data_IF_903783139975
#
_entry.id   IF_903783139975
#
_cell.length_a   1.000
_cell.length_b   1.000
_cell.length_c   1.000
_cell.angle_alpha   90.00
_cell.angle_beta   90.00
_cell.angle_gamma   90.00
#
_symmetry.space_group_name_H-M   'P 1'
#
loop_
_entity.id
_entity.type
_entity.pdbx_description
1 polymer ?
#
# COMPACT_ATOMS: atom_id res chain seq x y z
N UNK A 1 52.11 25.01 6.18
CA UNK A 1 50.63 25.35 5.83
C UNK A 1 50.45 23.97 4.67
N UNK A 2 49.75 23.16 5.30
CA UNK A 2 49.74 21.93 3.94
C UNK A 2 48.64 21.88 3.14
N UNK A 3 48.72 22.04 1.43
CA UNK A 3 47.85 21.87 0.72
C UNK A 3 46.91 21.03 0.96
N UNK A 4 45.65 20.93 1.87
CA UNK A 4 44.51 20.19 1.84
C UNK A 4 43.75 20.45 0.30
N UNK A 5 44.10 19.38 -0.19
CA UNK A 5 43.46 18.74 -1.24
C UNK A 5 41.74 18.55 -1.14
N UNK A 6 41.41 19.81 -1.23
CA UNK A 6 40.03 20.09 -0.85
C UNK A 6 39.01 19.32 -1.84
N UNK A 7 38.65 18.33 -1.81
CA UNK A 7 37.97 17.43 -2.56
C UNK A 7 36.42 18.54 -2.78
N UNK A 8 36.25 19.47 -1.82
CA UNK A 8 34.61 20.32 -2.29
C UNK A 8 34.67 20.62 -3.95
N UNK A 9 33.64 20.48 -4.84
CA UNK A 9 33.28 20.30 -5.56
C UNK A 9 33.19 19.21 -6.68
N UNK A 10 33.88 17.66 -5.81
CA UNK A 10 33.42 16.51 -6.57
C UNK A 10 32.50 16.08 -6.88
N UNK A 11 32.47 15.98 -8.21
CA UNK A 11 30.16 15.00 -8.68
C UNK A 11 30.83 13.69 -8.61
N UNK A 12 29.73 13.22 -8.66
CA UNK A 12 29.54 11.69 -8.69
C UNK A 12 27.69 11.50 -8.54
N UNK A 13 27.18 10.73 -9.07
CA UNK A 13 26.00 9.72 -9.01
C UNK A 13 25.65 8.83 -7.77
N UNK A 14 24.94 8.87 -7.17
CA UNK A 14 24.66 8.21 -6.74
C UNK A 14 23.71 6.51 -7.14
N UNK A 15 23.53 5.53 -6.52
CA UNK A 15 23.17 4.38 -6.83
C UNK A 15 21.67 4.17 -7.80
N UNK A 16 20.95 5.32 -7.50
CA UNK A 16 19.35 5.90 -8.40
C UNK A 16 20.04 6.70 -9.42
N UNK A 17 20.94 7.43 -9.80
CA UNK A 17 21.49 8.29 -10.64
C UNK A 17 20.93 9.67 -10.53
N UNK A 18 21.14 9.69 -8.87
CA UNK A 18 20.95 11.54 -8.80
C UNK A 18 22.54 12.32 -8.02
N UNK A 19 22.66 13.30 -9.22
CA UNK A 19 23.66 13.60 -9.01
C UNK A 19 23.89 14.36 -7.70
N UNK A 20 25.04 14.22 -7.03
CA UNK A 20 25.70 14.60 -6.10
C UNK A 20 26.86 15.02 -5.72
N UNK A 21 27.07 16.20 -4.91
CA UNK A 21 28.33 17.33 -5.16
C UNK A 21 28.96 17.35 -3.34
N UNK A 22 30.22 17.11 -3.12
CA UNK A 22 30.79 17.31 -2.34
C UNK A 22 31.09 19.33 -1.72
N UNK A 23 30.19 19.00 -0.92
CA UNK A 23 30.41 21.38 -0.75
C UNK A 23 30.94 21.37 0.93
N UNK A 24 31.46 20.53 1.43
CA UNK A 24 31.76 20.20 2.68
C UNK A 24 33.37 19.68 2.56
N UNK A 25 34.24 19.27 3.13
CA UNK A 25 35.45 18.57 3.17
C UNK A 25 36.15 18.80 4.04
N UNK A 26 35.46 18.42 5.40
CA UNK A 26 36.75 18.31 6.62
C UNK A 26 37.60 17.37 7.15
N UNK A 27 37.19 16.12 6.23
CA UNK A 27 38.04 14.73 6.33
C UNK A 27 37.85 13.44 5.84
N UNK A 28 37.68 12.35 5.49
CA UNK A 28 37.55 11.31 4.99
C UNK A 28 36.12 10.80 5.16
N UNK A 29 36.45 10.95 6.83
CA UNK A 29 35.47 10.57 7.69
C UNK A 29 34.13 11.49 7.61
N UNK A 30 34.52 12.70 7.16
CA UNK A 30 33.15 14.27 7.68
C UNK A 30 33.36 14.92 5.89
N UNK A 31 32.57 14.04 5.33
CA UNK A 31 32.13 14.66 4.11
C UNK A 31 30.30 15.44 3.90
N UNK A 32 30.22 16.52 3.94
CA UNK A 32 28.62 17.08 3.58
C UNK A 32 28.70 17.14 2.04
N UNK A 33 27.82 16.22 1.55
CA UNK A 33 27.28 15.94 -0.06
C UNK A 33 25.95 16.44 -0.14
N UNK A 34 25.92 17.71 -1.12
CA UNK A 34 24.62 18.28 -1.58
C UNK A 34 23.64 17.58 -2.76
N UNK A 35 22.56 16.85 -2.71
CA UNK A 35 22.19 16.12 -4.19
C UNK A 35 21.73 17.61 -4.65
N UNK A 36 21.96 17.19 -6.60
CA UNK A 36 21.79 18.30 -6.96
C UNK A 36 20.25 18.62 -7.76
N UNK A 37 18.84 17.79 -7.37
CA UNK A 37 17.74 17.42 -7.60
C UNK A 37 17.20 19.09 -6.86
N UNK A 38 15.64 19.00 -7.00
CA UNK A 38 15.02 19.84 -6.80
C UNK A 38 14.72 20.31 -5.54
N UNK A 39 15.48 18.97 -4.53
CA UNK A 39 14.90 19.17 -3.31
C UNK A 39 16.56 19.80 -2.16
N UNK A 40 17.64 19.74 -2.99
CA UNK A 40 18.76 20.32 -2.95
C UNK A 40 19.62 19.53 -1.25
N UNK A 41 18.91 18.29 -1.01
CA UNK A 41 18.86 17.57 0.17
C UNK A 41 20.14 17.45 0.68
N UNK A 42 21.05 17.56 1.93
CA UNK A 42 22.25 17.37 2.50
C UNK A 42 22.59 16.33 3.25
N UNK A 43 23.51 15.68 2.71
CA UNK A 43 24.00 14.30 3.77
C UNK A 43 24.94 14.49 3.94
N UNK A 44 25.17 14.00 5.85
CA UNK A 44 26.65 14.31 5.87
C UNK A 44 27.17 12.83 5.84
N UNK A 45 28.62 12.41 5.54
CA UNK A 45 28.42 10.89 5.01
C UNK A 45 30.41 11.24 5.07
N UNK A 46 31.27 9.73 4.77
CA UNK A 46 32.54 9.18 4.51
C UNK A 46 32.28 9.39 3.23
N UNK A 47 33.90 9.75 2.80
CA UNK A 47 34.40 9.96 1.61
C UNK A 47 34.15 8.52 0.61
N UNK A 48 34.52 7.15 1.42
CA UNK A 48 34.35 6.22 0.47
C UNK A 48 32.56 5.99 0.22
N UNK A 49 31.86 6.71 1.20
CA UNK A 49 30.71 6.24 0.87
C UNK A 49 30.06 7.23 -0.56
N UNK A 50 30.92 8.27 -0.57
CA UNK A 50 30.38 9.27 -1.90
C UNK A 50 30.81 8.23 -2.97
N UNK A 51 32.10 8.19 -2.44
CA UNK A 51 32.78 7.34 -4.16
C UNK A 51 32.54 5.69 -4.23
N UNK A 52 31.69 4.86 -2.94
CA UNK A 52 31.14 3.85 -3.71
C UNK A 52 29.29 4.16 -4.12
N UNK A 53 29.36 5.61 -4.21
CA UNK A 53 27.71 5.54 -4.20
C UNK A 53 26.48 5.29 -3.61
N UNK A 54 27.05 4.81 -2.77
CA UNK A 54 26.08 5.24 -1.11
C UNK A 54 25.57 5.93 -0.76
N UNK A 55 25.96 7.13 -1.00
CA UNK A 55 24.62 8.05 -0.27
C UNK A 55 23.88 7.91 -0.89
N UNK A 56 22.35 8.24 -0.06
CA UNK A 56 21.44 7.86 -0.65
C UNK A 56 20.32 9.42 -0.19
N UNK A 57 19.78 9.73 -1.04
CA UNK A 57 18.85 10.81 -1.17
C UNK A 57 17.17 10.00 -0.77
N UNK A 58 16.37 10.65 0.42
CA UNK A 58 15.60 10.42 0.91
C UNK A 58 14.70 11.05 -0.12
N UNK A 59 14.50 11.54 -1.19
CA UNK A 59 14.15 11.57 -2.25
C UNK A 59 13.91 10.94 -3.69
N UNK A 60 14.71 10.22 -3.70
CA UNK A 60 15.10 8.91 -4.57
C UNK A 60 14.03 7.69 -4.75
N UNK A 61 13.11 7.82 -5.86
CA UNK A 61 12.36 6.80 -6.10
C UNK A 61 12.86 5.16 -5.84
N UNK A 62 13.31 4.90 -4.89
CA UNK A 62 13.53 4.04 -4.54
C UNK A 62 12.81 2.36 -3.94
N UNK A 63 11.55 2.50 -4.34
CA UNK A 63 10.78 1.58 -4.15
C UNK A 63 9.81 1.53 -5.12
N UNK A 64 9.56 0.35 -6.18
CA UNK A 64 9.11 0.26 -6.88
C UNK A 64 9.21 1.30 -7.80
N UNK A 65 10.23 2.07 -7.87
CA UNK A 65 10.58 3.01 -8.96
C UNK A 65 9.34 4.43 -8.85
N UNK A 66 8.45 4.54 -7.99
CA UNK A 66 7.59 5.62 -7.66
C UNK A 66 7.73 6.22 -6.10
N UNK A 67 8.15 5.31 -5.23
CA UNK A 67 8.26 5.71 -3.79
C UNK A 67 9.20 5.96 -3.49
N UNK A 68 9.35 7.13 -2.55
CA UNK A 68 10.28 7.16 -2.21
C UNK A 68 10.21 7.70 -0.38
N UNK A 69 11.19 7.87 0.53
CA UNK A 69 11.10 7.92 1.84
C UNK A 69 10.73 9.29 2.40
N UNK A 70 10.96 10.35 1.82
CA UNK A 70 10.85 11.57 2.45
C UNK A 70 11.58 11.89 3.50
N UNK A 71 11.93 13.21 4.20
CA UNK A 71 12.15 13.29 5.31
C UNK A 71 11.40 13.68 6.29
N UNK A 72 11.55 12.45 7.55
CA UNK A 72 10.37 13.19 9.18
C UNK A 72 11.26 11.78 9.70
N UNK A 73 10.30 11.69 10.91
CA UNK A 73 10.62 10.80 11.77
C UNK A 73 9.89 9.88 11.73
N UNK A 74 9.41 8.93 10.91
CA UNK A 74 9.05 7.89 10.51
C UNK A 74 10.01 6.60 10.44
N UNK A 75 10.04 5.61 11.41
CA UNK A 75 11.23 4.97 10.96
C UNK A 75 10.62 3.71 9.85
N UNK A 76 11.32 3.29 9.29
CA UNK A 76 10.69 1.99 8.16
C UNK A 76 11.44 0.68 8.91
N UNK A 77 11.99 0.99 10.37
CA UNK A 77 12.65 -0.39 11.47
C UNK A 77 13.52 -0.45 11.45
N UNK A 78 14.18 -1.91 11.79
CA UNK A 78 15.23 -2.38 11.41
C UNK A 78 15.28 -3.54 10.21
N UNK A 79 17.25 -3.77 10.09
CA UNK A 79 17.35 -5.17 9.38
C UNK A 79 16.01 -6.21 9.38
N UNK A 80 16.31 -6.64 10.78
CA UNK A 80 15.70 -7.66 11.27
C UNK A 80 14.00 -7.17 10.80
N UNK A 81 13.68 -5.94 11.20
CA UNK A 81 12.09 -5.56 11.47
C UNK A 81 11.47 -4.79 10.75
N UNK A 82 10.50 -4.74 10.21
CA UNK A 82 10.40 -3.22 9.05
C UNK A 82 8.49 -3.21 10.23
N UNK A 83 8.57 -1.69 10.46
CA UNK A 83 7.59 -1.09 11.12
C UNK A 83 6.31 -1.69 10.40
N UNK A 84 4.64 -1.94 11.16
CA UNK A 84 3.49 -1.92 9.94
C UNK A 84 3.40 -1.19 8.98
N UNK A 85 3.24 0.83 9.46
CA UNK A 85 3.09 1.57 8.24
C UNK A 85 4.20 0.81 7.01
N UNK A 86 5.34 0.63 7.08
CA UNK A 86 5.69 0.12 6.03
C UNK A 86 6.06 -1.02 5.21
N UNK A 87 5.45 -2.28 6.17
CA UNK A 87 5.08 -2.82 5.55
C UNK A 87 3.70 -2.84 4.28
N UNK A 88 2.91 -2.10 5.37
CA UNK A 88 1.68 -1.31 4.42
C UNK A 88 1.86 -0.55 3.36
N UNK A 89 2.64 0.47 3.88
CA UNK A 89 3.26 1.15 2.26
C UNK A 89 3.69 0.27 1.21
N UNK A 90 4.82 -0.38 2.11
CA UNK A 90 5.33 -1.49 0.48
C UNK A 90 4.55 -2.00 -0.02
N UNK A 91 3.76 -3.06 0.51
CA UNK A 91 2.76 -3.48 -0.30
C UNK A 91 1.76 -3.09 -1.18
N UNK A 92 1.52 -1.69 -0.63
CA UNK A 92 0.45 -0.59 -1.32
C UNK A 92 1.17 -0.18 -2.81
N UNK A 93 2.23 0.42 -2.55
CA UNK A 93 3.04 0.29 -3.77
C UNK A 93 3.27 -0.77 -4.97
N UNK A 94 3.86 -2.20 -4.55
CA UNK A 94 3.88 -3.21 -5.20
C UNK A 94 3.12 -3.71 -5.86
N UNK A 95 1.66 -3.61 -5.51
CA UNK A 95 0.37 -4.14 -6.29
C UNK A 95 0.10 -2.88 -6.79
N UNK A 96 0.16 -2.10 -7.08
CA UNK A 96 0.63 -0.85 -7.63
C UNK A 96 1.14 -0.84 -9.36
N UNK A 97 2.83 -1.36 -9.23
CA UNK A 97 3.67 -0.74 -9.55
C UNK A 97 4.75 -2.07 -9.57
N UNK A 98 4.68 -2.83 -9.15
CA UNK A 98 5.60 -3.80 -9.16
C UNK A 98 5.50 -5.42 -10.54
N UNK A 99 6.15 -4.93 -11.01
CA UNK A 99 6.80 -5.69 -12.74
C UNK A 99 6.37 -7.08 -11.94
N UNK A 100 7.09 -7.76 -11.54
CA UNK A 100 7.03 -9.18 -10.92
C UNK A 100 5.47 -9.40 -10.30
N UNK A 101 4.62 -8.82 -9.77
CA UNK A 101 3.24 -8.76 -9.26
C UNK A 101 2.96 -8.85 -10.58
N UNK A 102 2.56 -8.13 -11.73
CA UNK A 102 2.24 -8.01 -12.59
C UNK A 102 2.47 -9.78 -13.61
N UNK A 103 3.14 -10.16 -13.60
CA UNK A 103 3.48 -11.65 -14.16
C UNK A 103 2.75 -12.59 -13.97
N UNK A 104 2.26 -12.63 -11.78
CA UNK A 104 1.52 -13.77 -11.23
C UNK A 104 0.51 -13.30 -11.22
N UNK A 105 -0.23 -11.88 -11.01
CA UNK A 105 -1.55 -11.09 -11.17
C UNK A 105 -1.91 -10.63 -12.39
N UNK A 106 -1.99 -11.15 -13.56
CA UNK A 106 -2.44 -10.54 -14.54
C UNK A 106 -3.55 -9.33 -14.86
N UNK A 107 -4.79 -9.87 -14.09
CA UNK A 107 -5.45 -9.47 -13.71
C UNK A 107 -5.89 -8.64 -13.01
N UNK A 108 -4.86 -8.17 -11.73
CA UNK A 108 -5.28 -6.95 -10.96
C UNK A 108 -3.64 -5.97 -11.46
N UNK A 109 -3.05 -6.04 -12.16
CA UNK A 109 -1.55 -5.33 -12.16
C UNK A 109 -1.83 -4.01 -12.96
N UNK A 110 -1.92 -2.56 -12.37
CA UNK A 110 -1.78 -1.73 -13.28
C UNK A 110 -3.26 -1.02 -13.15
N UNK A 111 -4.25 -1.64 -12.19
CA UNK A 111 -5.78 -1.63 -12.40
C UNK A 111 -5.40 0.04 -11.38
N UNK A 112 -4.71 -0.57 -9.73
CA UNK A 112 -4.78 0.84 -9.14
C UNK A 112 -3.16 1.44 -9.30
N UNK A 113 -3.40 2.76 -8.55
CA UNK A 113 -2.86 3.81 -8.59
C UNK A 113 -2.87 4.12 -6.61
N UNK A 114 -2.10 4.90 -6.49
CA UNK A 114 -1.21 5.81 -5.69
C UNK A 114 -1.59 7.17 -5.50
N UNK A 115 -2.01 7.90 -4.83
CA UNK A 115 -1.78 9.25 -5.33
C UNK A 115 -0.54 9.90 -4.54
N UNK A 116 -0.02 11.26 -5.28
CA UNK A 116 1.49 11.88 -4.95
C UNK A 116 2.08 11.69 -3.68
N UNK A 117 1.27 12.27 -2.55
CA UNK A 117 1.39 12.34 -1.40
C UNK A 117 1.42 10.53 -0.91
N UNK A 118 0.68 9.72 -0.58
CA UNK A 118 1.37 8.46 -0.82
C UNK A 118 2.89 7.83 -1.03
N UNK A 119 3.19 8.69 -2.55
CA UNK A 119 4.52 8.18 -2.81
C UNK A 119 5.80 8.33 -1.54
N UNK A 120 5.27 9.25 -1.00
CA UNK A 120 6.14 9.37 0.08
C UNK A 120 6.07 8.82 1.45
N UNK A 121 6.60 7.79 1.86
CA UNK A 121 6.83 6.89 2.94
C UNK A 121 6.12 8.05 4.56
N UNK A 122 6.78 9.39 4.48
CA UNK A 122 6.44 10.12 5.71
C UNK A 122 5.16 9.63 5.93
N UNK A 123 4.77 10.80 4.89
CA UNK A 123 3.06 11.12 4.50
C UNK A 123 2.19 9.92 4.67
N UNK A 124 2.88 8.71 4.21
CA UNK A 124 1.40 7.30 4.26
C UNK A 124 1.81 7.04 6.09
N UNK A 125 3.19 7.15 6.29
CA UNK A 125 3.52 6.56 7.48
C UNK A 125 2.14 7.49 9.00
N UNK A 126 2.70 8.90 8.76
CA UNK A 126 1.74 9.94 9.32
C UNK A 126 0.13 9.85 10.00
N UNK A 127 -0.43 9.29 8.19
CA UNK A 127 -1.76 8.84 7.75
C UNK A 127 -1.85 7.64 9.22
N UNK A 128 -0.94 6.54 8.39
CA UNK A 128 -1.46 5.57 9.22
C UNK A 128 -1.21 5.69 10.64
N UNK A 129 -0.66 6.01 10.99
CA UNK A 129 -0.51 6.18 12.49
C UNK A 129 -1.50 7.23 13.13
N UNK A 130 -1.88 7.91 12.64
CA UNK A 130 -3.59 8.71 12.74
C UNK A 130 -4.56 8.26 12.36
N UNK A 131 -4.64 6.90 11.59
CA UNK A 131 -5.98 6.15 11.17
C UNK A 131 -5.89 4.93 11.95
N UNK A 132 -4.72 3.90 12.86
CA UNK A 132 -4.57 2.75 13.26
C UNK A 132 -5.68 2.94 14.42
N UNK A 133 -5.66 1.93 15.61
CA UNK A 133 -6.74 1.91 15.83
C UNK A 133 -6.57 0.49 16.58
N UNK A 134 -6.49 0.03 18.29
CA UNK A 134 -6.01 -1.48 18.65
C UNK A 134 -7.25 -2.57 18.46
N UNK A 135 -6.91 -3.42 18.05
CA UNK A 135 -7.62 -4.54 17.03
C UNK A 135 -6.98 -6.31 17.61
N UNK A 136 -7.74 -7.30 17.50
CA UNK A 136 -6.67 -8.34 17.43
C UNK A 136 -6.28 -8.55 15.89
N UNK A 137 -4.88 -9.12 15.78
CA UNK A 137 -4.46 -9.04 14.72
C UNK A 137 -3.73 -7.74 13.81
N UNK A 138 -3.98 -7.47 12.74
CA UNK A 138 -3.42 -6.36 12.05
C UNK A 138 -4.58 -5.87 11.26
N UNK A 139 -3.78 -4.90 11.21
CA UNK A 139 -4.97 -4.02 9.93
C UNK A 139 -4.63 -4.07 8.43
N UNK A 140 -5.35 -4.03 7.54
CA UNK A 140 -5.58 -3.94 6.36
C UNK A 140 -5.93 -2.68 5.60
N UNK A 141 -4.91 -1.92 4.95
CA UNK A 141 -5.28 -1.06 4.05
C UNK A 141 -6.13 -1.36 2.72
N UNK A 142 -7.16 -1.02 3.04
CA UNK A 142 -8.39 -1.44 1.79
C UNK A 142 -8.24 0.23 1.18
N UNK A 143 -9.18 0.10 -0.39
CA UNK A 143 -9.48 1.42 -1.12
C UNK A 143 -10.88 1.29 -1.57
N UNK A 144 -11.71 -0.30 -1.49
CA UNK A 144 -12.74 -0.52 -1.94
C UNK A 144 -14.03 -0.25 -1.18
N UNK A 145 -13.52 -0.17 -0.14
CA UNK A 145 -14.66 -0.20 1.23
C UNK A 145 -15.84 0.87 0.83
N UNK A 146 -14.67 2.07 0.88
CA UNK A 146 -15.96 3.90 0.66
C UNK A 146 -16.16 3.95 -0.46
N UNK A 147 -15.85 3.19 -1.65
CA UNK A 147 -15.89 3.72 -2.84
C UNK A 147 -15.53 2.40 -3.65
N UNK A 148 -16.62 2.13 -3.95
CA UNK A 148 -16.60 0.33 -5.10
C UNK A 148 -15.95 0.79 -6.48
N UNK A 149 -15.30 -0.42 -6.96
CA UNK A 149 -14.54 -0.18 -7.97
C UNK A 149 -13.41 0.90 -8.36
N UNK A 150 -13.08 1.58 -7.02
CA UNK A 150 -12.08 2.81 -6.86
C UNK A 150 -10.48 1.98 -7.33
N UNK A 151 -10.10 2.71 -8.22
CA UNK A 151 -8.62 2.44 -8.49
C UNK A 151 -7.54 3.32 -7.50
N UNK A 152 -7.62 4.14 -6.51
CA UNK A 152 -6.72 5.31 -5.95
C UNK A 152 -6.61 4.42 -4.76
N UNK A 153 -5.45 4.22 -4.40
CA UNK A 153 -5.45 4.63 -3.13
C UNK A 153 -4.70 6.01 -2.39
N UNK A 154 -5.59 6.82 -1.27
CA UNK A 154 -5.15 7.97 -0.76
C UNK A 154 -6.20 8.36 0.46
N UNK A 155 -5.97 8.95 1.17
CA UNK A 155 -5.98 9.33 2.37
C UNK A 155 -7.98 9.30 2.17
N UNK A 156 -8.60 9.92 1.43
CA UNK A 156 -9.69 9.91 1.32
C UNK A 156 -10.59 9.06 0.47
N UNK A 157 -9.83 7.73 0.46
CA UNK A 157 -10.30 6.69 -0.34
C UNK A 157 -9.94 5.27 0.56
N UNK A 158 -9.15 5.71 1.29
CA UNK A 158 -8.67 4.07 2.26
C UNK A 158 -9.42 4.20 3.16
N UNK A 159 -9.54 3.37 4.13
CA UNK A 159 -9.73 2.89 5.50
C UNK A 159 -8.68 1.67 5.99
N UNK A 160 -8.76 2.04 7.35
CA UNK A 160 -7.59 0.86 8.02
C UNK A 160 -8.74 -0.49 8.24
N UNK A 161 -8.50 -1.01 7.93
CA UNK A 161 -9.80 -2.39 8.73
C UNK A 161 -8.91 -3.70 8.85
N UNK A 162 -10.02 -4.56 10.12
CA UNK A 162 -9.40 -5.65 10.69
C UNK A 162 -9.06 -6.97 9.53
N UNK A 163 -8.46 -7.86 9.46
CA UNK A 163 -9.07 -9.06 8.54
C UNK A 163 -9.80 -9.51 7.90
N UNK A 164 -11.51 -9.83 9.16
CA UNK A 164 -12.35 -10.38 8.72
C UNK A 164 -13.06 -9.50 8.10
N UNK A 165 -12.80 -7.94 8.31
CA UNK A 165 -14.13 -6.69 7.43
C UNK A 165 -13.34 -6.96 5.87
N UNK A 166 -11.77 -7.12 5.86
CA UNK A 166 -11.18 -6.87 4.74
C UNK A 166 -11.58 -8.67 3.73
N UNK A 167 -11.92 -9.27 4.26
CA UNK A 167 -12.07 -10.33 3.53
C UNK A 167 -13.54 -10.67 2.93
N UNK A 168 -14.56 -9.78 3.31
CA UNK A 168 -15.82 -9.58 3.28
C UNK A 168 -16.16 -8.88 1.69
N UNK A 169 -14.98 -8.23 1.44
CA UNK A 169 -14.92 -7.69 0.41
C UNK A 169 -13.92 -7.90 -0.59
N UNK A 170 -13.01 -9.30 -0.14
CA UNK A 170 -12.31 -9.52 -1.76
C UNK A 170 -13.06 -10.55 -2.75
N UNK A 171 -13.30 -10.21 -3.60
CA UNK A 171 -13.86 -11.39 -5.13
C UNK A 171 -12.37 -11.96 -5.40
N UNK A 172 -12.96 -12.83 -5.73
CA UNK A 172 -12.21 -13.86 -6.63
C UNK A 172 -12.64 -13.91 -7.63
N UNK A 173 -11.92 -14.06 -8.77
CA UNK A 173 -12.94 -14.40 -10.10
C UNK A 173 -13.23 -16.05 -10.21
N UNK A 174 -14.48 -16.41 -10.67
CA UNK A 174 -14.69 -17.73 -10.76
C UNK A 174 -14.41 -18.12 -11.92
N UNK A 175 -13.49 -19.15 -11.89
CA UNK A 175 -13.36 -20.03 -13.08
C UNK A 175 -13.94 -20.72 -14.20
N UNK A 176 -15.48 -20.59 -13.99
CA UNK A 176 -16.16 -20.91 -14.83
C UNK A 176 -17.09 -19.82 -15.18
N UNK A 177 -16.71 -18.78 -15.32
CA UNK A 177 -17.57 -17.10 -15.55
C UNK A 177 -18.23 -16.97 -15.39
N UNK A 178 -19.30 -17.75 -14.23
CA UNK A 178 -20.09 -16.91 -13.52
C UNK A 178 -19.50 -16.03 -12.10
N UNK A 179 -21.01 -14.97 -12.06
CA UNK A 179 -20.40 -14.55 -10.35
C UNK A 179 -20.17 -15.27 -9.33
N UNK A 180 -19.64 -14.34 -8.23
CA UNK A 180 -18.83 -15.14 -7.66
C UNK A 180 -19.93 -15.63 -5.97
N UNK A 181 -19.71 -17.01 -5.68
CA UNK A 181 -21.28 -17.69 -5.20
C UNK A 181 -21.67 -18.20 -6.05
N UNK A 182 -21.97 -17.98 -7.26
CA UNK A 182 -23.20 -18.83 -8.17
C UNK A 182 -22.39 -20.02 -8.74
N UNK A 183 -23.29 -21.01 -9.10
CA UNK A 183 -22.81 -22.26 -9.83
C UNK A 183 -24.24 -22.55 -10.69
N UNK A 184 -23.48 -23.14 -11.75
CA UNK A 184 -24.22 -23.69 -12.48
C UNK A 184 -24.52 -25.51 -12.27
N UNK A 185 -26.04 -25.49 -12.19
CA UNK A 185 -26.58 -27.33 -12.05
C UNK A 185 -26.84 -28.17 -13.00
N UNK A 186 -27.20 -29.39 -12.81
CA UNK A 186 -27.35 -29.92 -13.92
C UNK A 186 -28.52 -29.97 -14.36
N UNK A 187 -29.48 -29.19 -14.23
CA UNK A 187 -30.79 -29.08 -14.67
C UNK A 187 -31.05 -27.85 -15.67
N UNK A 188 -29.90 -27.07 -15.73
CA UNK A 188 -29.96 -25.87 -16.29
C UNK A 188 -30.44 -24.61 -15.08
N UNK A 189 -30.44 -24.85 -14.24
CA UNK A 189 -30.47 -23.59 -12.95
C UNK A 189 -29.51 -23.83 -12.41
N UNK A 190 -29.40 -22.65 -11.22
CA UNK A 190 -28.00 -22.50 -10.36
C UNK A 190 -28.52 -22.00 -9.23
N UNK A 191 -27.54 -22.34 -8.49
CA UNK A 191 -27.65 -22.29 -6.80
C UNK A 191 -26.46 -21.21 -6.47
N UNK A 192 -26.63 -20.55 -5.00
CA UNK A 192 -25.89 -19.48 -4.96
C UNK A 192 -25.43 -20.36 -3.20
N UNK A 193 -24.45 -19.75 -3.28
CA UNK A 193 -23.63 -20.14 -1.79
C UNK A 193 -22.88 -18.95 -0.98
N UNK A 194 -22.82 -18.50 0.19
CA UNK A 194 -22.36 -17.55 0.84
C UNK A 194 -21.53 -17.92 2.09
N UNK A 195 -20.06 -17.60 2.32
CA UNK A 195 -19.77 -18.47 3.37
C UNK A 195 -19.35 -19.91 4.16
N UNK A 196 -20.04 -20.61 2.52
CA UNK A 196 -20.21 -21.92 2.67
C UNK A 196 -21.92 -22.48 3.15
N UNK A 197 -22.53 -21.62 3.29
CA UNK A 197 -23.72 -21.70 3.15
C UNK A 197 -24.61 -21.37 1.91
N UNK A 198 -25.38 -22.83 1.36
CA UNK A 198 -26.01 -23.31 0.62
C UNK A 198 -27.68 -22.26 0.54
N UNK A 199 -27.68 -21.10 -0.24
CA UNK A 199 -28.73 -20.10 -0.27
C UNK A 199 -30.37 -20.39 -1.06
N UNK A 200 -30.46 -21.68 -1.57
CA UNK A 200 -31.10 -22.21 -2.89
C UNK A 200 -30.58 -22.61 -4.11
N UNK A 201 -31.83 -22.90 -4.58
CA UNK A 201 -31.86 -23.11 -6.48
C UNK A 201 -32.50 -22.09 -7.27
N UNK A 202 -32.02 -21.37 -8.15
CA UNK A 202 -33.09 -20.38 -8.51
C UNK A 202 -32.53 -20.56 -10.04
N UNK A 203 -33.99 -20.14 -11.34
CA UNK A 203 -33.84 -20.64 -12.56
C UNK A 203 -33.37 -19.39 -13.65
N UNK A 204 -32.51 -18.77 -13.10
CA UNK A 204 -32.14 -17.66 -13.48
C UNK A 204 -30.16 -17.02 -12.44
N UNK A 205 -29.32 -16.84 -13.41
CA UNK A 205 -28.16 -16.70 -12.83
C UNK A 205 -28.50 -15.12 -12.12
N UNK A 206 -29.16 -14.23 -12.33
CA UNK A 206 -29.36 -12.93 -12.26
C UNK A 206 -29.90 -12.80 -10.54
N UNK A 207 -31.20 -14.00 -10.30
CA UNK A 207 -31.93 -13.96 -9.27
C UNK A 207 -30.64 -14.81 -8.29
N UNK A 208 -29.51 -15.73 -8.73
CA UNK A 208 -28.69 -16.52 -7.88
C UNK A 208 -27.94 -15.15 -7.49
N UNK A 209 -27.57 -14.62 -8.55
CA UNK A 209 -26.35 -13.40 -8.02
C UNK A 209 -27.02 -12.77 -7.01
N UNK A 210 -27.93 -12.37 -6.82
CA UNK A 210 -28.88 -11.22 -6.04
C UNK A 210 -29.21 -11.87 -4.58
N UNK A 211 -29.37 -13.38 -4.61
CA UNK A 211 -29.24 -14.05 -3.48
C UNK A 211 -28.02 -14.06 -2.80
N UNK A 212 -26.97 -14.20 -3.38
CA UNK A 212 -26.04 -14.32 -2.96
C UNK A 212 -25.46 -12.80 -2.24
N UNK A 213 -25.63 -11.73 -2.90
CA UNK A 213 -25.35 -10.30 -2.85
C UNK A 213 -26.19 -10.07 -1.60
N UNK A 214 -27.47 -10.30 -1.55
CA UNK A 214 -28.10 -9.93 0.00
C UNK A 214 -27.53 -10.46 1.08
N UNK A 215 -27.09 -12.23 1.06
CA UNK A 215 -25.94 -12.64 2.01
C UNK A 215 -24.83 -12.26 2.49
N UNK A 216 -24.84 -11.60 1.56
CA UNK A 216 -23.29 -10.89 1.56
C UNK A 216 -23.42 -9.36 2.44
N UNK A 217 -24.80 -8.90 2.18
CA UNK A 217 -24.83 -7.63 2.73
C UNK A 217 -25.48 -7.60 4.24
N UNK A 218 -26.04 -8.62 4.53
CA UNK A 218 -26.32 -9.51 6.12
C UNK A 218 -25.23 -9.53 6.77
N UNK A 219 -23.81 -9.99 6.37
CA UNK A 219 -22.90 -10.56 6.41
C UNK A 219 -21.77 -9.21 7.16
N UNK A 220 -21.89 -8.28 5.73
CA UNK A 220 -21.52 -7.13 6.38
C UNK A 220 -21.87 -6.76 7.13
N UNK A 221 -23.18 -6.21 7.51
CA UNK A 221 -24.32 -5.68 8.60
C UNK A 221 -23.91 -6.18 10.18
N UNK A 222 -24.41 -8.03 10.12
CA UNK A 222 -23.75 -8.13 10.85
C UNK A 222 -22.21 -8.05 11.34
N UNK A 223 -20.85 -8.45 10.58
CA UNK A 223 -19.59 -7.79 11.48
C UNK A 223 -19.43 -6.59 12.17
N UNK A 224 -20.26 -5.43 11.36
CA UNK A 224 -20.63 -3.56 11.80
C UNK A 224 -20.90 -3.70 12.81
N UNK A 225 -22.36 -4.59 13.53
CA UNK A 225 -22.73 -4.94 14.51
C UNK A 225 -21.50 -5.22 15.93
N UNK A 226 -20.73 -6.53 15.45
CA UNK A 226 -19.98 -6.98 16.46
C UNK A 226 -18.58 -6.53 16.77
N UNK A 227 -18.29 -5.44 15.50
CA UNK A 227 -16.98 -4.94 15.82
C UNK A 227 -17.57 -3.45 16.28
N UNK A 228 -18.57 -3.28 16.32
CA UNK A 228 -19.00 -1.94 16.32
C UNK A 228 -18.12 -0.78 17.58
N UNK A 229 -18.23 -1.60 18.63
CA UNK A 229 -17.19 -0.79 20.29
C UNK A 229 -15.59 -1.07 20.10
N UNK A 230 -15.06 -1.86 18.62
CA UNK A 230 -13.42 -2.09 17.95
C UNK A 230 -13.15 -0.89 17.23
N UNK A 231 -14.37 -1.03 16.58
CA UNK A 231 -13.88 0.22 15.17
C UNK A 231 -13.86 1.61 14.90
N UNK A 232 -13.26 2.18 14.23
CA UNK A 232 -13.56 3.99 14.41
C UNK A 232 -15.08 4.28 13.98
N UNK A 233 -15.96 5.02 14.27
CA UNK A 233 -17.20 5.20 13.86
C UNK A 233 -17.31 5.46 12.35
N UNK A 234 -16.41 5.70 11.71
CA UNK A 234 -16.47 6.37 10.10
C UNK A 234 -16.21 5.28 9.60
N UNK A 235 -15.54 3.83 10.18
CA UNK A 235 -15.67 2.75 9.51
C UNK A 235 -16.54 1.49 9.34
N UNK A 236 -17.08 2.18 10.84
CA UNK A 236 -18.46 1.36 10.87
C UNK A 236 -19.87 1.87 9.85
N UNK A 237 -19.89 3.39 9.96
CA UNK A 237 -20.89 4.13 8.89
C UNK A 237 -20.60 3.52 7.32
N UNK A 238 -18.98 3.22 7.13
CA UNK A 238 -18.82 2.70 5.32
C UNK A 238 -19.45 1.32 5.62
N UNK A 239 -19.37 0.50 6.86
CA UNK A 239 -19.91 -0.61 6.36
C UNK A 239 -21.33 -0.82 6.72
N UNK A 240 -22.31 -0.19 7.24
CA UNK A 240 -23.57 0.23 7.19
C UNK A 240 -24.06 0.89 6.13
N UNK A 241 -23.18 1.54 5.50
CA UNK A 241 -23.36 2.21 4.07
C UNK A 241 -23.94 1.15 3.15
N UNK A 242 -23.23 0.02 3.32
CA UNK A 242 -23.45 -1.44 1.96
C UNK A 242 -24.63 -2.34 2.26
N UNK A 243 -25.29 -2.21 3.85
CA UNK A 243 -26.29 -2.73 4.01
C UNK A 243 -27.71 -2.58 4.05
#
# INVERSE_FOLDING_TARGET
MNNINSRVGEIENNRFGTEMKIVKYDGYNDVTVEFQDEHHYRLHTTYTNFKRHQALNPYDRSVFGVGYLGEGNHSTGTSKKRTQEHRVWRGMLERCYSEKYKEDNKSYYGIATVCDEWKCFQKFAEWYNNNKYEVDGRLHLDKDILYPENKIYSPQTCLLVPQRINMLFMTRPNKSGLPNGVRKESKGTFSAVYNGKNLGKFDSIKDAETAHYKAKLEAIKQVAEEYKEIIPQKVYDALINWS
#
